data_IF_389415063870
#
_entry.id   IF_389415063870
#
_cell.length_a   1.000
_cell.length_b   1.000
_cell.length_c   1.000
_cell.angle_alpha   90.00
_cell.angle_beta   90.00
_cell.angle_gamma   90.00
#
_symmetry.space_group_name_H-M   'P 1'
#
loop_
_entity.id
_entity.type
_entity.pdbx_description
1 polymer ?
#
# COMPACT_ATOMS: atom_id res chain seq x y z
N UNK A 1 3.04 -3.93 5.19
CA UNK A 1 2.46 -2.48 5.59
C UNK A 1 2.87 -1.78 6.61
N UNK A 2 4.30 -2.35 6.75
CA UNK A 2 5.09 -1.47 7.74
C UNK A 2 6.53 -1.30 6.94
N UNK A 3 7.40 -0.49 7.93
CA UNK A 3 8.47 0.13 7.18
C UNK A 3 9.22 -1.18 6.31
N UNK A 4 9.61 -2.06 7.23
CA UNK A 4 10.81 -3.42 7.01
C UNK A 4 10.10 -4.35 6.86
N UNK A 5 10.28 -5.31 5.59
CA UNK A 5 10.26 -6.75 5.53
C UNK A 5 8.93 -6.59 4.60
N UNK A 6 8.74 -5.96 3.43
CA UNK A 6 7.89 -5.91 2.54
C UNK A 6 8.50 -7.18 1.43
N UNK A 7 7.59 -7.85 0.61
CA UNK A 7 7.72 -9.28 0.04
C UNK A 7 6.53 -8.85 -1.07
N UNK A 8 7.09 -9.46 -2.57
CA UNK A 8 6.79 -9.14 -3.89
C UNK A 8 6.54 -10.98 -4.02
N UNK A 9 5.41 -11.85 -4.42
CA UNK A 9 5.18 -12.71 -4.66
C UNK A 9 4.44 -12.94 -6.13
N UNK A 10 5.72 -13.24 -6.82
CA UNK A 10 4.59 -13.76 -8.47
C UNK A 10 3.55 -15.32 -8.32
N UNK A 11 2.35 -14.89 -8.71
CA UNK A 11 1.77 -15.60 -9.20
C UNK A 11 1.18 -16.23 -10.40
N UNK A 12 1.93 -17.37 -10.72
CA UNK A 12 1.09 -17.91 -12.00
C UNK A 12 0.10 -18.22 -12.39
N UNK A 13 -0.80 -18.37 -13.16
CA UNK A 13 -1.88 -18.61 -13.73
C UNK A 13 -2.12 -19.97 -13.99
N UNK A 14 -3.18 -21.00 -13.83
CA UNK A 14 -2.93 -22.43 -13.96
C UNK A 14 -2.35 -23.22 -15.17
N UNK A 15 -2.70 -21.99 -16.47
CA UNK A 15 -2.35 -22.62 -17.43
C UNK A 15 -0.88 -22.05 -18.12
N UNK A 16 -0.20 -21.35 -17.30
CA UNK A 16 1.18 -21.05 -17.39
C UNK A 16 2.34 -22.94 -17.24
N UNK A 17 2.36 -22.89 -18.44
CA UNK A 17 3.23 -24.48 -18.67
C UNK A 17 4.01 -24.39 -18.72
N UNK A 18 5.52 -22.96 -18.52
CA UNK A 18 6.81 -23.00 -18.48
C UNK A 18 7.74 -22.62 -17.43
N UNK A 19 8.87 -23.09 -17.88
CA UNK A 19 9.96 -22.98 -17.07
C UNK A 19 10.06 -21.14 -16.56
N UNK A 20 10.20 -20.35 -15.38
CA UNK A 20 10.34 -18.96 -15.64
C UNK A 20 11.62 -18.45 -14.82
N UNK A 21 11.67 -17.30 -14.98
CA UNK A 21 12.86 -16.52 -14.20
C UNK A 21 12.03 -15.22 -13.75
N UNK A 22 12.34 -14.37 -12.43
CA UNK A 22 11.81 -13.25 -11.95
C UNK A 22 12.91 -12.09 -12.40
N UNK A 23 12.47 -10.95 -12.12
CA UNK A 23 13.07 -9.94 -11.61
C UNK A 23 12.62 -8.26 -11.43
N UNK A 24 13.06 -7.67 -11.00
CA UNK A 24 12.97 -6.64 -10.02
C UNK A 24 13.43 -5.23 -11.39
N UNK A 25 14.26 -5.65 -12.00
CA UNK A 25 15.25 -4.12 -13.03
C UNK A 25 15.27 -4.47 -14.26
N UNK A 26 14.25 -5.56 -14.85
CA UNK A 26 14.56 -6.32 -15.86
C UNK A 26 16.46 -6.94 -16.48
N UNK A 27 17.22 -6.97 -15.79
CA UNK A 27 18.77 -7.17 -15.91
C UNK A 27 19.06 -8.40 -14.99
N UNK A 28 18.76 -8.33 -13.54
CA UNK A 28 19.43 -9.44 -12.71
C UNK A 28 17.57 -10.35 -12.39
N UNK A 29 18.02 -11.48 -13.09
CA UNK A 29 16.73 -12.66 -13.33
C UNK A 29 17.68 -13.81 -12.21
N UNK A 30 16.27 -14.05 -11.41
CA UNK A 30 16.36 -15.66 -10.69
C UNK A 30 14.75 -16.00 -10.63
N UNK A 31 15.58 -17.36 -10.25
CA UNK A 31 14.09 -18.75 -10.65
C UNK A 31 13.50 -18.60 -9.42
N UNK A 32 13.50 -17.39 -8.26
CA UNK A 32 12.48 -17.71 -7.17
C UNK A 32 11.49 -16.73 -7.68
N UNK A 33 10.17 -16.77 -7.35
CA UNK A 33 9.50 -16.29 -7.78
C UNK A 33 8.82 -14.98 -6.76
N UNK A 34 9.95 -15.02 -5.99
CA UNK A 34 9.51 -14.42 -4.58
C UNK A 34 10.90 -13.12 -3.77
N UNK A 35 10.22 -11.91 -3.64
CA UNK A 35 11.15 -11.20 -3.67
C UNK A 35 10.95 -10.57 -2.21
N UNK A 36 12.35 -10.34 -1.34
CA UNK A 36 12.25 -9.91 -0.04
C UNK A 36 12.73 -8.76 0.29
N UNK A 37 12.62 -8.28 1.63
CA UNK A 37 13.34 -6.81 2.39
C UNK A 37 13.10 -5.97 1.20
N UNK A 38 11.82 -5.40 0.71
CA UNK A 38 11.90 -4.14 -0.34
C UNK A 38 11.16 -3.34 0.20
N UNK A 39 11.83 -1.90 0.05
CA UNK A 39 11.32 -0.86 0.46
C UNK A 39 9.71 -0.56 -0.49
N UNK A 40 9.50 0.63 0.33
CA UNK A 40 7.53 0.88 0.11
C UNK A 40 8.28 1.95 -0.95
N UNK A 41 7.40 1.26 -2.60
CA UNK A 41 7.50 2.10 -3.54
C UNK A 41 6.70 1.14 -4.79
N UNK A 42 7.33 1.70 -5.94
CA UNK A 42 6.57 1.05 -7.02
C UNK A 42 7.95 -0.14 -7.52
N UNK A 43 7.17 -1.15 -8.23
CA UNK A 43 8.66 -2.23 -8.88
C UNK A 43 7.59 -2.58 -10.33
N UNK A 44 8.34 -2.63 -11.06
CA UNK A 44 7.95 -3.67 -12.09
C UNK A 44 8.61 -4.68 -11.97
N UNK A 45 7.56 -5.78 -11.80
CA UNK A 45 7.89 -6.85 -12.16
C UNK A 45 8.68 -7.83 -13.48
N UNK A 46 9.36 -8.20 -14.21
CA UNK A 46 9.78 -9.02 -15.10
C UNK A 46 9.84 -10.22 -15.00
N UNK A 47 8.97 -10.86 -15.86
CA UNK A 47 9.01 -12.39 -16.02
C UNK A 47 9.30 -13.16 -17.25
N UNK A 48 10.33 -13.90 -17.28
CA UNK A 48 10.76 -14.45 -18.99
C UNK A 48 10.85 -15.91 -18.89
N UNK A 49 10.27 -16.68 -20.15
CA UNK A 49 10.56 -17.87 -20.32
C UNK A 49 11.86 -18.45 -20.22
N UNK A 50 11.91 -19.30 -19.78
CA UNK A 50 13.17 -20.01 -20.50
C UNK A 50 13.51 -20.66 -21.46
N UNK A 51 12.08 -21.33 -21.86
CA UNK A 51 12.78 -21.51 -23.42
C UNK A 51 12.56 -20.61 -24.38
N UNK A 52 12.17 -19.42 -23.61
CA UNK A 52 12.42 -17.94 -25.34
C UNK A 52 11.73 -17.70 -25.77
N UNK A 53 9.83 -18.05 -25.21
CA UNK A 53 8.94 -17.75 -25.41
C UNK A 53 8.60 -16.51 -25.57
N UNK A 54 9.29 -15.92 -24.50
CA UNK A 54 9.46 -14.05 -24.31
C UNK A 54 9.51 -14.00 -23.35
N UNK A 55 9.02 -12.26 -22.94
CA UNK A 55 9.25 -12.08 -21.78
C UNK A 55 7.88 -10.68 -21.34
N UNK A 56 7.92 -10.86 -20.35
CA UNK A 56 6.17 -9.63 -19.96
C UNK A 56 6.81 -9.30 -18.42
N UNK A 57 6.41 -8.03 -18.54
CA UNK A 57 6.46 -7.16 -16.74
C UNK A 57 5.02 -6.35 -16.73
N UNK A 58 5.15 -5.62 -15.16
CA UNK A 58 3.64 -5.66 -15.11
C UNK A 58 4.36 -4.78 -13.54
N UNK A 59 3.56 -3.81 -13.20
CA UNK A 59 3.96 -2.93 -11.95
C UNK A 59 2.87 -3.28 -11.11
N UNK A 60 3.69 -3.18 -9.97
CA UNK A 60 3.65 -3.59 -8.24
C UNK A 60 4.11 -2.43 -7.60
N UNK A 61 2.66 -1.85 -6.84
CA UNK A 61 2.93 -1.12 -6.19
C UNK A 61 2.65 -1.15 -4.28
N UNK A 62 3.38 -1.60 -3.61
CA UNK A 62 3.92 -1.39 -2.35
C UNK A 62 3.79 -0.39 -1.78
N UNK A 63 2.56 -0.14 -1.36
CA UNK A 63 1.98 0.36 -0.16
C UNK A 63 2.32 0.74 1.13
N UNK A 64 2.21 1.84 1.63
CA UNK A 64 2.16 1.76 3.14
C UNK A 64 1.96 2.88 3.94
N UNK A 65 1.29 2.77 5.27
CA UNK A 65 0.94 4.04 6.74
C UNK A 65 1.82 4.41 7.32
N UNK A 66 1.70 5.37 7.45
CA UNK A 66 2.43 6.46 9.13
C UNK A 66 1.96 5.44 9.93
N UNK A 67 2.42 5.19 10.92
CA UNK A 67 2.24 5.25 12.54
C UNK A 67 1.50 5.76 13.25
N UNK A 68 1.69 6.71 13.15
CA UNK A 68 1.29 8.05 13.22
C UNK A 68 1.40 9.60 12.60
N UNK A 69 0.66 10.54 13.33
CA UNK A 69 0.37 12.03 12.58
C UNK A 69 0.23 13.08 13.94
N UNK A 70 1.06 14.19 13.15
CA UNK A 70 0.72 15.23 14.44
C UNK A 70 0.13 16.81 13.79
N UNK A 71 -1.33 16.57 13.89
CA UNK A 71 -2.20 17.62 13.03
C UNK A 71 -2.21 18.89 14.25
N UNK A 72 -0.86 19.80 13.91
CA UNK A 72 -0.73 20.95 14.91
C UNK A 72 -0.37 22.03 13.86
N UNK A 73 -0.05 21.83 12.64
CA UNK A 73 -0.31 23.01 11.64
C UNK A 73 1.06 23.74 11.06
N UNK A 74 2.00 22.72 11.39
CA UNK A 74 3.75 23.23 11.28
C UNK A 74 4.24 22.31 9.62
N UNK A 75 3.22 22.05 9.10
CA UNK A 75 3.66 21.87 7.96
C UNK A 75 3.91 20.25 7.83
N UNK A 76 4.58 19.53 9.62
CA UNK A 76 5.23 18.03 9.08
C UNK A 76 3.76 17.24 9.38
N UNK A 77 3.78 15.87 9.06
CA UNK A 77 2.97 14.92 9.28
C UNK A 77 1.15 15.19 9.80
N UNK A 78 1.08 16.39 8.88
CA UNK A 78 -0.12 17.58 9.60
C UNK A 78 -1.45 16.25 8.77
N UNK A 79 -1.45 15.62 7.92
CA UNK A 79 -2.38 14.75 7.60
C UNK A 79 -1.91 13.21 7.40
N UNK A 80 -2.85 12.16 7.40
CA UNK A 80 -2.49 10.88 7.76
C UNK A 80 -3.26 10.14 6.54
N UNK A 81 -2.46 9.64 5.34
CA UNK A 81 -3.14 8.84 4.59
C UNK A 81 -2.25 7.52 3.96
N UNK A 82 -2.48 6.40 3.35
CA UNK A 82 -1.80 5.66 2.46
C UNK A 82 -0.73 6.34 1.48
N UNK A 83 0.65 5.93 1.75
CA UNK A 83 1.43 6.58 1.12
C UNK A 83 1.09 5.70 -0.47
N UNK A 84 1.85 6.42 -1.25
CA UNK A 84 1.38 5.76 -2.82
C UNK A 84 0.12 5.63 -3.47
N UNK A 85 -0.90 5.90 -2.91
CA UNK A 85 -2.39 5.64 -3.11
C UNK A 85 -2.68 5.93 -4.33
N UNK A 86 -1.99 7.35 -4.59
CA UNK A 86 -2.24 7.59 -5.74
C UNK A 86 -2.08 7.13 -7.14
N UNK A 87 -1.25 5.78 -7.39
CA UNK A 87 -1.04 4.95 -8.12
C UNK A 87 -2.20 3.99 -8.29
N UNK A 88 -3.19 3.80 -7.73
CA UNK A 88 -4.57 3.14 -7.31
C UNK A 88 -5.61 3.68 -7.73
N UNK A 89 -6.25 4.48 -8.07
CA UNK A 89 -7.14 5.78 -8.29
C UNK A 89 -8.54 5.35 -7.93
N UNK A 90 -8.23 3.78 -7.88
CA UNK A 90 -9.91 2.99 -7.25
C UNK A 90 -10.15 2.61 -5.80
N UNK A 91 -8.62 2.79 -5.35
CA UNK A 91 -8.52 2.62 -3.72
C UNK A 91 -9.18 3.61 -2.72
N UNK A 92 -10.14 2.63 -1.80
CA UNK A 92 -10.52 3.67 -0.82
C UNK A 92 -10.23 3.18 0.59
N UNK A 93 -10.76 4.13 1.23
CA UNK A 93 -9.72 4.24 2.80
C UNK A 93 -10.97 4.79 3.64
N UNK A 94 -11.47 3.89 4.60
CA UNK A 94 -12.38 4.20 5.71
C UNK A 94 -11.63 4.43 6.87
N UNK A 95 -11.88 4.89 7.41
CA UNK A 95 -11.44 5.69 9.14
C UNK A 95 -12.22 5.57 10.18
N UNK A 96 -12.13 4.77 11.37
CA UNK A 96 -12.58 4.49 12.53
C UNK A 96 -12.36 4.90 13.81
N UNK A 97 -12.66 5.33 14.19
CA UNK A 97 -12.20 5.58 16.33
C UNK A 97 -12.10 4.31 16.64
N UNK A 98 -11.95 4.07 18.20
CA UNK A 98 -11.17 3.08 18.62
C UNK A 98 -12.72 2.01 19.09
N UNK A 99 -13.76 2.45 18.62
CA UNK A 99 -15.27 2.01 19.40
C UNK A 99 -15.89 1.36 18.18
N UNK A 100 -14.98 1.59 16.73
CA UNK A 100 -15.49 1.04 15.58
C UNK A 100 -16.52 2.47 15.18
N UNK A 101 -17.17 3.55 15.51
CA UNK A 101 -17.63 4.32 14.29
C UNK A 101 -17.03 5.07 13.73
N UNK A 102 -17.52 4.97 12.40
CA UNK A 102 -17.03 5.50 11.08
C UNK A 102 -16.77 6.95 11.26
N UNK A 103 -15.74 7.52 10.87
CA UNK A 103 -14.89 8.96 11.08
C UNK A 103 -15.06 9.91 9.70
N UNK A 104 -14.60 8.94 8.98
CA UNK A 104 -14.00 9.28 7.95
C UNK A 104 -13.84 8.38 6.03
N UNK A 105 -14.26 8.77 4.69
CA UNK A 105 -13.73 7.91 4.15
C UNK A 105 -12.67 9.29 2.85
N UNK A 106 -11.41 8.42 2.78
CA UNK A 106 -10.81 8.65 1.58
C UNK A 106 -10.33 8.36 0.54
N UNK A 107 -10.16 8.99 -0.69
CA UNK A 107 -10.07 8.25 -2.32
C UNK A 107 -8.42 8.04 -2.17
N UNK A 108 -7.88 7.56 -3.25
CA UNK A 108 -6.61 7.53 -3.78
C UNK A 108 -5.69 9.12 -3.33
N UNK A 109 -6.11 9.55 -4.25
CA UNK A 109 -5.64 11.23 -4.34
C UNK A 109 -6.56 12.39 -3.40
N UNK A 110 -6.33 11.92 -2.36
CA UNK A 110 -6.97 12.24 -0.55
C UNK A 110 -5.62 13.24 -0.55
N UNK A 111 -5.82 14.53 -0.06
CA UNK A 111 -4.56 14.91 0.87
C UNK A 111 -4.25 13.99 2.34
N UNK A 112 -5.54 13.27 2.72
CA UNK A 112 -5.58 12.63 3.63
C UNK A 112 -6.17 13.49 4.96
N UNK A 113 -6.64 12.72 6.50
CA UNK A 113 -7.22 13.02 7.25
C UNK A 113 -6.52 14.11 8.34
N UNK A 114 -6.95 15.26 8.35
CA UNK A 114 -6.18 16.13 9.19
C UNK A 114 -6.68 16.23 10.84
N UNK A 115 -7.31 14.72 11.19
CA UNK A 115 -7.65 14.69 12.92
C UNK A 115 -8.82 15.26 13.46
N UNK A 116 -9.63 15.69 12.17
CA UNK A 116 -11.22 16.76 12.51
C UNK A 116 -12.35 15.63 12.51
N UNK A 117 -12.94 15.88 12.64
CA UNK A 117 -15.06 15.50 12.39
C UNK A 117 -15.39 16.25 12.95
N UNK A 118 -16.59 16.45 11.94
CA UNK A 118 -17.39 17.60 11.70
C UNK A 118 -16.69 18.89 12.49
N UNK A 119 -15.73 19.29 11.77
CA UNK A 119 -14.64 20.68 11.94
C UNK A 119 -14.58 20.60 13.70
N UNK A 120 -14.61 19.47 14.10
CA UNK A 120 -14.39 19.47 15.24
C UNK A 120 -12.79 18.48 15.69
N UNK A 121 -11.51 18.66 16.31
CA UNK A 121 -10.07 18.29 16.93
C UNK A 121 -11.34 16.87 17.72
N UNK A 122 -10.55 15.69 16.95
CA UNK A 122 -10.64 14.57 17.73
C UNK A 122 -9.90 14.25 18.39
N UNK A 123 -9.38 13.69 19.81
CA UNK A 123 -8.71 13.55 20.49
C UNK A 123 -7.60 12.37 19.95
N UNK A 124 -6.41 13.29 21.39
CA UNK A 124 -5.21 11.95 20.82
C UNK A 124 -5.25 10.79 20.95
N UNK A 125 -5.50 9.70 20.15
CA UNK A 125 -6.09 8.07 20.70
C UNK A 125 -5.72 7.20 19.28
N UNK A 126 -5.47 6.11 19.78
CA UNK A 126 -5.50 5.40 17.90
C UNK A 126 -6.66 5.48 17.28
N UNK A 127 -6.83 5.28 16.35
CA UNK A 127 -7.41 5.19 15.05
C UNK A 127 -7.73 4.16 13.71
N UNK A 128 -8.22 3.10 13.65
CA UNK A 128 -8.24 2.03 12.97
C UNK A 128 -8.88 2.72 11.54
N UNK A 129 -8.40 1.71 10.97
CA UNK A 129 -8.73 1.72 9.28
C UNK A 129 -8.80 0.43 8.41
N UNK A 130 -9.98 0.92 7.41
CA UNK A 130 -9.58 -0.02 6.26
C UNK A 130 -9.44 0.26 4.85
N UNK A 131 -8.36 -0.39 4.05
CA UNK A 131 -8.02 0.13 2.43
C UNK A 131 -8.92 -0.62 1.70
N UNK A 132 -9.25 -0.92 0.94
CA UNK A 132 -9.73 -1.64 -0.34
C UNK A 132 -8.97 -1.48 -1.28
N UNK A 133 -8.27 -2.10 -1.75
CA UNK A 133 -7.47 -1.95 -3.34
C UNK A 133 -8.29 -2.19 -4.43
N UNK A 134 -7.42 -1.87 -5.18
CA UNK A 134 -8.20 -2.13 -6.55
C UNK A 134 -8.70 -3.39 -6.87
N UNK A 135 -7.64 -4.19 -6.44
CA UNK A 135 -9.02 -5.78 -7.01
C UNK A 135 -9.46 -6.20 -5.50
N UNK A 136 -10.29 -5.62 -5.20
CA UNK A 136 -10.97 -5.79 -3.89
C UNK A 136 -10.15 -6.20 -2.45
N UNK A 137 -8.65 -6.40 -2.41
CA UNK A 137 -8.66 -7.13 -0.86
C UNK A 137 -8.40 -5.42 -0.45
N UNK A 138 -9.17 -6.07 0.86
CA UNK A 138 -9.17 -5.26 2.33
C UNK A 138 -7.86 -5.44 3.02
N UNK A 139 -7.17 -4.44 3.65
CA UNK A 139 -6.35 -4.09 4.50
C UNK A 139 -6.96 -3.25 5.37
N UNK A 140 -6.51 -4.12 7.15
CA UNK A 140 -7.07 -3.14 7.86
C UNK A 140 -5.89 -2.98 8.90
N UNK A 141 -5.49 -2.15 9.40
CA UNK A 141 -4.37 -1.37 10.73
C UNK A 141 -5.01 -0.44 11.62
N UNK A 142 -4.37 -0.03 12.18
CA UNK A 142 -4.70 1.44 13.47
C UNK A 142 -3.07 2.08 12.80
N UNK A 143 -3.32 3.62 13.45
CA UNK A 143 -2.51 4.36 13.30
C UNK A 143 -2.85 5.66 14.77
N UNK A 144 -1.76 6.36 15.32
CA UNK A 144 -2.15 7.12 16.46
C UNK A 144 -2.16 8.64 15.83
N UNK A 145 -3.38 9.56 16.58
CA UNK A 145 -3.39 10.97 16.53
C UNK A 145 -2.51 11.40 17.43
N UNK A 146 -1.69 12.18 17.07
CA UNK A 146 -1.11 13.09 18.24
C UNK A 146 -0.82 14.43 18.39
N UNK A 147 -1.39 14.85 19.57
CA UNK A 147 -1.09 16.61 19.97
C UNK A 147 -0.25 16.74 20.95
#
# INVERSE_FOLDING_TARGET
WNDDNNTITVLLTSNSEGDYDYSLDGINFQSSNTFNGLDNGEYTVHIRDKNGCGEVSGEVYLLMYPKFFTPNGDGYNDFWKIKFSENEPSLTIKIFDRYGKFIKQLGANSQGWDGNYLEKPLPSSDYWFIVTRENGKEFRGHFTLKR
#
